data_IF_126656556918
#
_entry.id   IF_126656556918
#
_cell.length_a   1.000
_cell.length_b   1.000
_cell.length_c   1.000
_cell.angle_alpha   90.00
_cell.angle_beta   90.00
_cell.angle_gamma   90.00
#
_symmetry.space_group_name_H-M   'P 1'
#
loop_
_entity.id
_entity.type
_entity.pdbx_description
1 polymer ?
#
# COMPACT_ATOMS: atom_id res chain seq x y z
N UNK A 1 56.01 -16.25 -4.27
CA UNK A 1 56.05 -15.61 -5.48
C UNK A 1 54.48 -15.38 -5.11
N UNK A 2 53.96 -13.93 -5.43
CA UNK A 2 52.95 -13.49 -4.91
C UNK A 2 52.49 -13.36 -5.88
N UNK A 3 50.95 -13.84 -6.46
CA UNK A 3 50.46 -13.57 -7.69
C UNK A 3 49.71 -12.15 -7.40
N UNK A 4 50.13 -11.37 -8.12
CA UNK A 4 49.26 -10.18 -8.38
C UNK A 4 47.84 -10.19 -8.83
N UNK A 5 47.11 -9.52 -7.59
CA UNK A 5 45.36 -9.09 -8.87
C UNK A 5 45.38 -8.67 -9.07
N UNK A 6 44.64 -9.20 -10.53
CA UNK A 6 44.78 -7.70 -11.82
C UNK A 6 43.56 -6.47 -11.23
N UNK A 7 44.03 -5.36 -11.80
CA UNK A 7 44.12 -4.09 -11.75
C UNK A 7 42.48 -3.72 -12.00
N UNK A 8 41.14 -3.67 -11.63
CA UNK A 8 40.32 -3.41 -13.00
C UNK A 8 40.39 -2.59 -13.74
N UNK A 9 39.91 -2.90 -15.37
CA UNK A 9 39.98 -1.78 -16.62
C UNK A 9 39.18 -0.78 -15.95
N UNK A 10 39.91 0.66 -16.32
CA UNK A 10 39.48 1.99 -15.64
C UNK A 10 37.99 1.92 -16.56
N UNK A 11 36.86 2.57 -15.28
CA UNK A 11 35.58 3.28 -15.60
C UNK A 11 36.27 4.18 -16.53
N UNK A 12 35.43 4.50 -17.38
CA UNK A 12 34.95 5.30 -18.46
C UNK A 12 34.52 6.63 -17.39
N UNK A 13 35.39 7.81 -17.78
CA UNK A 13 34.42 9.21 -16.77
C UNK A 13 32.73 9.26 -17.46
N UNK A 14 31.82 8.85 -16.59
CA UNK A 14 30.60 8.83 -16.90
C UNK A 14 30.22 10.40 -17.46
N UNK A 15 30.11 10.54 -18.68
CA UNK A 15 29.11 11.47 -19.07
C UNK A 15 28.36 12.34 -17.97
N UNK A 16 28.02 14.02 -18.10
CA UNK A 16 27.39 14.57 -17.11
C UNK A 16 26.31 13.95 -17.45
N UNK A 17 25.31 13.64 -16.18
CA UNK A 17 23.83 13.23 -16.56
C UNK A 17 23.36 14.64 -17.09
N UNK A 18 21.87 14.26 -17.64
CA UNK A 18 20.84 15.13 -17.68
C UNK A 18 20.24 15.55 -16.47
N UNK A 19 19.95 16.43 -16.20
CA UNK A 19 19.49 16.76 -14.68
C UNK A 19 17.91 17.83 -15.01
N UNK A 20 17.00 17.03 -14.94
CA UNK A 20 15.58 17.73 -14.48
C UNK A 20 15.27 17.44 -13.19
N UNK A 21 14.09 19.10 -13.41
CA UNK A 21 13.70 19.22 -11.28
C UNK A 21 11.70 18.72 -11.88
N UNK A 22 11.52 18.56 -10.80
CA UNK A 22 9.96 18.42 -10.31
C UNK A 22 10.28 18.91 -8.84
N UNK A 23 9.12 20.26 -9.05
CA UNK A 23 9.24 20.81 -7.55
C UNK A 23 7.23 20.97 -7.58
N UNK A 24 6.77 21.05 -6.23
CA UNK A 24 5.26 21.57 -6.29
C UNK A 24 4.74 23.08 -6.95
N UNK A 25 5.59 23.53 -6.65
CA UNK A 25 5.15 24.89 -7.70
C UNK A 25 5.98 25.44 -8.83
N UNK A 26 6.25 23.57 -9.66
CA UNK A 26 6.41 24.00 -10.53
C UNK A 26 5.82 24.26 -11.98
N UNK A 27 5.85 23.47 -13.43
CA UNK A 27 4.72 23.67 -14.38
C UNK A 27 4.66 22.65 -15.56
N UNK A 28 4.48 21.78 -15.85
CA UNK A 28 4.37 20.78 -17.08
C UNK A 28 4.79 20.99 -18.22
N UNK A 29 4.34 22.50 -18.94
CA UNK A 29 4.75 23.09 -19.59
C UNK A 29 5.67 24.03 -19.98
N UNK A 30 6.94 23.62 -18.76
CA UNK A 30 8.11 24.30 -18.81
C UNK A 30 9.28 23.25 -18.96
N UNK A 31 10.44 23.58 -19.42
CA UNK A 31 11.92 22.47 -19.85
C UNK A 31 12.09 21.50 -18.77
N UNK A 32 11.75 22.12 -17.43
CA UNK A 32 12.53 20.71 -16.51
C UNK A 32 14.18 20.81 -15.92
N UNK A 33 14.07 22.16 -16.68
CA UNK A 33 15.97 21.84 -16.47
C UNK A 33 16.28 23.13 -15.50
N UNK A 34 15.16 24.06 -15.10
CA UNK A 34 16.10 25.00 -13.81
C UNK A 34 15.66 24.07 -12.88
N UNK A 35 15.84 24.74 -11.89
CA UNK A 35 15.39 24.19 -10.20
C UNK A 35 14.67 25.05 -9.43
N UNK A 36 13.96 26.19 -9.66
CA UNK A 36 13.44 27.07 -9.69
C UNK A 36 12.92 28.04 -10.73
N UNK A 37 11.64 28.08 -11.15
CA UNK A 37 10.94 29.52 -11.70
C UNK A 37 11.79 30.79 -12.14
N UNK A 38 12.42 30.94 -13.13
CA UNK A 38 13.08 32.01 -13.07
C UNK A 38 12.29 33.09 -13.47
N UNK A 39 12.34 34.41 -13.22
CA UNK A 39 11.91 35.27 -13.15
C UNK A 39 10.40 36.22 -13.58
N UNK A 40 10.65 35.79 -14.86
CA UNK A 40 9.39 35.64 -15.63
C UNK A 40 8.36 34.60 -15.74
N UNK A 41 8.83 33.65 -14.79
CA UNK A 41 7.95 32.34 -15.12
C UNK A 41 7.55 31.55 -16.56
N UNK A 42 8.63 31.99 -17.29
CA UNK A 42 8.36 31.59 -18.41
C UNK A 42 9.34 29.96 -19.09
N UNK A 43 10.34 29.58 -17.67
CA UNK A 43 10.55 28.15 -17.35
C UNK A 43 10.49 27.60 -15.97
N UNK A 44 11.27 26.25 -15.59
CA UNK A 44 11.15 26.00 -13.98
C UNK A 44 11.33 24.71 -14.43
N UNK A 45 10.80 24.14 -13.29
CA UNK A 45 10.47 22.44 -12.74
C UNK A 45 9.69 22.25 -13.33
N UNK A 46 9.69 20.78 -13.44
CA UNK A 46 7.96 20.53 -13.62
C UNK A 46 7.12 20.27 -12.51
N UNK A 47 5.90 19.70 -12.85
CA UNK A 47 4.82 19.69 -11.75
C UNK A 47 4.95 18.29 -11.13
N UNK A 48 5.04 17.39 -12.52
CA UNK A 48 4.96 15.85 -12.25
C UNK A 48 5.66 15.37 -12.39
N UNK A 49 5.91 14.00 -11.38
CA UNK A 49 6.98 13.19 -12.42
C UNK A 49 6.54 12.61 -13.31
N UNK A 50 5.13 12.19 -13.64
CA UNK A 50 5.04 11.69 -14.84
C UNK A 50 5.18 12.35 -16.25
N UNK A 51 5.36 13.83 -16.20
CA UNK A 51 5.82 14.95 -17.29
C UNK A 51 7.61 14.48 -17.04
N UNK A 52 8.39 14.16 -15.67
CA UNK A 52 9.49 14.34 -16.22
C UNK A 52 9.80 13.06 -16.97
N UNK A 53 9.23 11.51 -16.33
CA UNK A 53 8.96 10.69 -17.21
C UNK A 53 8.96 10.67 -19.04
N UNK A 54 7.83 11.87 -19.34
CA UNK A 54 6.89 12.03 -20.60
C UNK A 54 8.76 12.06 -21.26
N UNK A 55 9.36 13.72 -20.42
CA UNK A 55 10.47 14.37 -21.37
C UNK A 55 11.43 13.62 -21.45
N UNK A 56 11.67 12.14 -20.32
CA UNK A 56 12.57 11.55 -20.93
C UNK A 56 12.54 10.30 -22.07
N UNK A 57 11.11 10.16 -22.26
CA UNK A 57 10.88 9.18 -23.67
C UNK A 57 11.21 9.96 -24.32
N UNK A 58 10.86 11.28 -24.23
CA UNK A 58 10.97 12.89 -25.80
C UNK A 58 12.63 12.31 -25.81
N UNK A 59 13.60 13.00 -25.28
CA UNK A 59 15.21 12.77 -25.45
C UNK A 59 15.63 11.36 -25.72
N UNK A 60 14.70 10.88 -25.60
CA UNK A 60 15.47 8.76 -26.20
C UNK A 60 14.64 8.75 -27.63
N UNK A 61 13.58 9.29 -27.92
CA UNK A 61 13.12 9.47 -29.32
C UNK A 61 14.54 10.35 -30.27
N UNK A 62 14.60 11.67 -29.67
CA UNK A 62 15.68 12.41 -30.18
C UNK A 62 16.89 11.88 -30.24
N UNK A 63 17.69 10.88 -29.22
CA UNK A 63 18.70 10.24 -29.34
C UNK A 63 18.48 8.91 -30.07
N UNK A 64 17.56 8.70 -30.93
CA UNK A 64 17.50 7.36 -31.56
C UNK A 64 16.98 6.15 -30.51
N UNK A 65 16.56 6.14 -29.75
CA UNK A 65 16.10 5.12 -29.31
C UNK A 65 16.25 4.74 -27.99
N UNK A 66 18.10 5.06 -27.12
CA UNK A 66 18.54 5.26 -26.27
C UNK A 66 19.48 6.15 -25.85
N UNK A 67 19.50 6.71 -24.83
CA UNK A 67 20.36 7.98 -24.30
C UNK A 67 22.23 7.14 -24.25
N UNK A 68 22.80 8.06 -24.84
CA UNK A 68 24.36 8.15 -24.31
C UNK A 68 24.64 8.83 -22.98
N UNK A 69 23.82 9.42 -22.47
CA UNK A 69 24.37 9.66 -21.04
C UNK A 69 23.14 9.24 -20.29
N UNK A 70 23.28 9.58 -18.38
CA UNK A 70 22.39 9.25 -17.80
C UNK A 70 21.32 10.25 -17.56
N UNK A 71 19.94 9.88 -16.72
CA UNK A 71 19.26 11.11 -16.31
C UNK A 71 19.24 11.01 -14.95
N UNK A 72 19.58 11.93 -14.08
CA UNK A 72 19.03 12.31 -12.89
C UNK A 72 17.62 13.44 -13.06
N UNK A 73 16.88 13.17 -12.30
CA UNK A 73 15.03 13.55 -11.96
C UNK A 73 15.41 13.78 -10.41
N UNK A 74 15.31 15.18 -10.21
CA UNK A 74 15.79 15.88 -8.82
C UNK A 74 14.45 16.03 -8.74
N UNK A 75 14.11 15.34 -7.60
CA UNK A 75 12.50 15.74 -6.95
C UNK A 75 12.57 16.28 -6.08
N UNK A 76 12.16 17.97 -5.69
CA UNK A 76 12.19 18.84 -4.56
C UNK A 76 10.94 18.89 -3.79
N UNK A 77 11.21 19.14 -2.68
CA UNK A 77 10.21 18.97 -1.25
C UNK A 77 9.23 19.27 -1.32
N UNK A 78 8.36 18.54 -0.62
CA UNK A 78 6.83 19.22 -0.71
C UNK A 78 6.02 17.70 -1.41
N UNK A 79 4.52 17.86 -1.36
CA UNK A 79 3.27 17.02 -1.60
C UNK A 79 2.81 16.48 -3.05
N UNK A 80 3.40 15.69 -3.28
CA UNK A 80 2.99 15.29 -5.03
C UNK A 80 1.32 14.24 -5.15
N UNK A 81 0.27 14.98 -5.25
CA UNK A 81 -0.81 14.26 -5.46
C UNK A 81 -0.35 13.18 -6.44
N UNK A 82 -0.79 11.75 -5.97
CA UNK A 82 -1.02 10.27 -6.91
C UNK A 82 -2.56 9.90 -6.72
N UNK A 83 -2.94 10.68 -8.22
CA UNK A 83 -4.68 9.91 -8.41
C UNK A 83 -4.50 8.59 -8.69
N UNK A 84 -3.33 8.34 -9.42
CA UNK A 84 -3.60 7.03 -10.31
C UNK A 84 -1.70 7.10 -10.31
N UNK A 85 -1.34 5.47 -10.82
CA UNK A 85 0.11 5.25 -10.23
C UNK A 85 0.99 5.68 -11.50
N UNK A 86 2.10 6.19 -11.09
CA UNK A 86 3.48 6.25 -11.46
C UNK A 86 3.59 5.20 -12.02
N UNK A 87 3.30 5.11 -13.77
CA UNK A 87 3.63 3.65 -14.56
C UNK A 87 4.97 4.05 -15.02
N UNK A 88 6.16 3.33 -15.27
CA UNK A 88 6.87 3.36 -15.77
C UNK A 88 7.44 1.72 -16.48
N UNK A 89 7.49 1.40 -17.94
CA UNK A 89 7.72 -0.01 -18.84
C UNK A 89 8.99 0.30 -19.46
N UNK A 90 9.22 -0.43 -20.25
CA UNK A 90 10.35 -1.05 -20.83
C UNK A 90 10.93 0.46 -21.49
N UNK A 91 10.28 1.42 -22.27
CA UNK A 91 10.40 2.37 -23.27
C UNK A 91 10.77 3.55 -22.05
N UNK A 92 11.04 3.30 -20.45
CA UNK A 92 11.52 4.01 -19.14
C UNK A 92 12.92 3.79 -18.92
N UNK A 93 13.13 1.97 -19.25
CA UNK A 93 14.21 1.73 -19.09
C UNK A 93 15.77 2.16 -19.40
N UNK A 94 16.72 2.74 -17.78
CA UNK A 94 18.57 2.95 -18.44
C UNK A 94 18.72 1.98 -19.56
N UNK A 95 20.00 2.40 -18.98
CA UNK A 95 21.20 1.59 -19.40
C UNK A 95 22.11 1.11 -18.32
N UNK A 96 23.11 0.24 -18.08
CA UNK A 96 24.53 0.59 -17.09
C UNK A 96 25.13 1.65 -17.57
N UNK A 97 25.23 2.29 -18.28
CA UNK A 97 26.32 3.23 -18.57
C UNK A 97 25.29 4.81 -18.55
N UNK A 98 23.91 4.55 -18.64
CA UNK A 98 23.13 5.84 -18.86
C UNK A 98 21.86 5.19 -17.77
N UNK A 99 21.81 5.08 -16.34
CA UNK A 99 20.90 4.70 -15.92
C UNK A 99 19.75 5.94 -15.57
N UNK A 100 18.26 5.88 -15.17
CA UNK A 100 17.42 6.92 -15.08
C UNK A 100 17.47 7.02 -13.41
N UNK A 101 17.99 8.11 -12.89
CA UNK A 101 17.76 7.84 -11.54
C UNK A 101 16.32 9.21 -11.18
N UNK A 102 15.34 8.57 -10.05
CA UNK A 102 14.46 9.86 -9.44
C UNK A 102 15.19 10.08 -8.24
N UNK A 103 15.44 11.09 -7.70
CA UNK A 103 15.97 11.36 -6.55
C UNK A 103 15.38 12.61 -5.70
N UNK A 104 15.57 12.40 -4.54
CA UNK A 104 14.88 13.64 -3.49
C UNK A 104 16.39 14.56 -3.83
N UNK A 105 15.85 15.73 -3.86
CA UNK A 105 16.84 17.13 -4.40
C UNK A 105 17.37 16.81 -2.59
N UNK A 106 19.31 17.43 -2.52
CA UNK A 106 19.86 17.57 -1.44
C UNK A 106 19.06 17.94 -0.11
N UNK A 107 18.82 17.08 0.93
CA UNK A 107 18.36 17.79 1.53
C UNK A 107 17.04 17.52 2.38
N UNK A 108 16.23 17.44 1.06
CA UNK A 108 14.68 17.60 1.06
C UNK A 108 13.98 16.35 0.71
N UNK A 109 13.03 16.53 1.42
CA UNK A 109 11.78 15.25 1.98
C UNK A 109 10.43 15.26 0.88
N UNK A 110 10.56 14.63 -0.40
CA UNK A 110 9.41 14.73 -1.23
C UNK A 110 8.71 13.93 -0.82
N UNK A 111 7.07 13.89 -0.86
CA UNK A 111 6.30 13.10 -0.28
C UNK A 111 5.39 12.67 -1.80
N UNK A 112 5.37 11.83 -2.67
CA UNK A 112 4.67 10.80 -3.21
C UNK A 112 3.12 10.73 -2.63
N UNK A 113 1.98 10.63 -2.53
CA UNK A 113 0.81 10.66 -1.46
C UNK A 113 0.09 10.81 -2.65
N UNK A 114 -0.74 9.35 -2.06
CA UNK A 114 -1.74 8.69 -2.95
C UNK A 114 -3.24 9.29 -1.88
N UNK A 115 -2.88 10.03 -1.12
CA UNK A 115 -4.45 10.63 -0.31
C UNK A 115 -4.96 12.13 -0.65
N UNK A 116 -5.91 12.22 -0.59
CA UNK A 116 -6.68 13.60 -0.19
C UNK A 116 -6.85 14.12 1.24
N UNK A 117 -6.77 15.51 1.07
CA UNK A 117 -7.07 16.22 2.89
C UNK A 117 -8.71 15.91 2.31
N UNK A 118 -9.04 15.60 3.95
CA UNK A 118 -10.44 15.79 4.13
C UNK A 118 -10.82 17.16 4.82
N UNK A 119 -11.55 17.98 5.01
CA UNK A 119 -11.98 19.40 5.19
C UNK A 119 -13.34 19.46 5.88
N UNK A 120 -13.51 20.25 6.18
CA UNK A 120 -15.04 20.98 6.83
C UNK A 120 -15.74 20.26 7.69
N UNK A 121 -14.94 19.92 8.79
CA UNK A 121 -15.29 19.48 9.69
C UNK A 121 -16.24 20.05 10.99
N UNK A 122 -17.23 19.84 11.49
CA UNK A 122 -17.74 20.42 12.43
C UNK A 122 -18.00 19.90 13.68
N UNK A 123 -18.71 20.16 14.72
CA UNK A 123 -18.42 19.81 16.06
C UNK A 123 -19.98 19.08 15.40
N UNK A 124 -19.88 18.11 16.41
CA UNK A 124 -21.28 17.30 16.28
C UNK A 124 -21.57 16.18 17.56
N UNK A 125 -22.05 15.71 18.18
CA UNK A 125 -22.30 14.15 18.96
C UNK A 125 -23.25 13.24 18.45
N UNK A 126 -22.25 11.93 18.65
CA UNK A 126 -22.64 10.46 18.13
C UNK A 126 -22.12 9.61 19.14
N UNK A 127 -23.16 8.75 19.65
CA UNK A 127 -23.45 8.06 20.82
C UNK A 127 -22.87 8.56 22.13
N UNK A 128 -23.49 9.68 22.19
CA UNK A 128 -23.30 10.73 23.63
C UNK A 128 -21.28 11.10 23.64
N UNK A 129 -20.96 10.67 22.37
CA UNK A 129 -19.54 11.40 22.44
C UNK A 129 -19.17 12.25 21.77
N UNK A 130 -18.59 13.36 22.26
CA UNK A 130 -17.91 14.31 21.39
C UNK A 130 -17.52 13.86 19.98
N UNK A 131 -18.34 14.43 18.70
CA UNK A 131 -17.58 13.75 17.50
C UNK A 131 -17.10 15.00 16.40
N UNK A 132 -16.70 14.91 16.09
CA UNK A 132 -16.70 16.17 14.21
C UNK A 132 -16.76 15.16 12.89
N UNK A 133 -17.65 15.46 12.15
CA UNK A 133 -18.67 15.27 11.37
C UNK A 133 -18.11 16.05 10.02
N UNK A 134 -17.78 15.72 8.60
CA UNK A 134 -17.38 16.29 7.61
C UNK A 134 -18.35 15.57 6.25
N UNK A 135 -18.60 16.36 5.28
CA UNK A 135 -19.29 15.63 3.96
C UNK A 135 -18.21 15.85 3.59
N UNK A 136 -17.92 14.48 2.77
CA UNK A 136 -17.20 13.79 1.87
C UNK A 136 -17.55 13.56 0.63
N UNK A 137 -17.54 14.44 -0.72
CA UNK A 137 -17.45 15.06 -1.78
C UNK A 137 -16.87 13.47 -2.77
N UNK A 138 -18.70 12.51 -3.53
CA UNK A 138 -17.96 11.77 -4.20
C UNK A 138 -18.48 10.54 -3.19
N UNK A 139 -18.45 10.38 -2.22
CA UNK A 139 -18.87 9.15 -1.50
C UNK A 139 -20.03 8.66 -1.45
N UNK A 140 -21.14 9.58 -1.64
CA UNK A 140 -22.29 9.46 -1.55
C UNK A 140 -22.77 8.58 -3.27
N UNK A 141 -22.08 9.05 -4.06
CA UNK A 141 -22.01 8.66 -5.49
C UNK A 141 -21.50 7.71 -5.68
N UNK A 142 -20.58 7.15 -4.58
CA UNK A 142 -19.76 6.02 -5.33
C UNK A 142 -18.21 5.99 -5.59
N UNK A 143 -18.41 7.34 -6.10
CA UNK A 143 -17.02 7.44 -6.77
C UNK A 143 -15.40 7.50 -5.60
N UNK A 144 -16.04 7.85 -4.87
CA UNK A 144 -14.76 7.48 -3.56
C UNK A 144 -15.37 6.95 -2.09
N UNK A 145 -14.27 5.50 -1.84
CA UNK A 145 -14.33 4.74 -1.01
C UNK A 145 -13.18 4.33 -0.43
N UNK A 146 -13.15 4.28 1.04
CA UNK A 146 -11.96 4.49 1.49
C UNK A 146 -12.16 3.75 2.76
N UNK A 147 -10.99 2.69 3.37
CA UNK A 147 -11.04 1.90 4.33
C UNK A 147 -9.95 2.43 5.77
N UNK A 148 -9.54 3.68 5.20
CA UNK A 148 -8.00 3.88 5.84
C UNK A 148 -8.13 5.64 5.88
N UNK A 149 -7.76 6.13 7.28
CA UNK A 149 -7.52 7.27 7.37
C UNK A 149 -6.51 7.55 8.53
N UNK A 150 -5.96 8.70 8.13
CA UNK A 150 -4.63 9.09 8.86
C UNK A 150 -4.98 10.63 9.10
N UNK A 151 -5.00 11.14 11.17
CA UNK A 151 -5.07 12.34 11.34
C UNK A 151 -4.11 12.66 12.15
N UNK A 152 -3.19 13.82 11.32
CA UNK A 152 -1.83 14.04 11.74
C UNK A 152 -0.74 13.06 11.93
N UNK A 153 -1.17 12.49 10.76
CA UNK A 153 0.37 11.40 10.42
C UNK A 153 0.20 10.00 11.30
N UNK A 154 -1.21 9.55 11.80
CA UNK A 154 -1.35 8.75 12.70
C UNK A 154 -2.66 8.13 11.97
N UNK A 155 -2.40 6.89 11.89
CA UNK A 155 -3.56 5.94 11.35
C UNK A 155 -4.74 5.95 12.69
N UNK A 156 -5.70 5.93 11.77
CA UNK A 156 -7.17 6.18 12.94
C UNK A 156 -8.13 4.86 12.96
N UNK A 157 -8.74 4.06 14.07
CA UNK A 157 -9.35 2.99 14.10
C UNK A 157 -10.58 3.29 12.90
N UNK A 158 -11.20 2.08 12.15
CA UNK A 158 -12.15 2.28 12.13
C UNK A 158 -13.04 2.30 12.88
N UNK A 159 -14.38 2.48 13.70
CA UNK A 159 -14.93 1.82 14.47
C UNK A 159 -15.09 0.53 15.14
N UNK A 160 -14.73 0.01 15.85
CA UNK A 160 -14.79 -1.60 16.40
C UNK A 160 -15.58 -1.52 17.48
N UNK A 161 -16.03 -3.58 17.65
CA UNK A 161 -16.40 -3.77 18.49
C UNK A 161 -15.71 -5.51 18.97
N UNK A 162 -14.92 -5.60 19.99
CA UNK A 162 -14.52 -4.45 21.33
C UNK A 162 -13.44 -3.76 20.72
N UNK A 163 -13.19 -2.59 21.81
CA UNK A 163 -12.21 -1.38 21.22
C UNK A 163 -10.61 -2.07 21.51
N UNK A 164 -9.94 -0.96 21.27
CA UNK A 164 -8.34 -1.38 21.14
C UNK A 164 -7.70 -2.70 20.68
N UNK A 165 -7.15 -3.64 21.77
CA UNK A 165 -7.28 -4.40 20.78
C UNK A 165 -7.96 -5.96 21.00
N UNK A 166 -9.20 -6.01 21.98
CA UNK A 166 -10.56 -6.79 22.43
C UNK A 166 -10.96 -7.40 21.32
N UNK A 167 -11.02 -8.63 21.33
CA UNK A 167 -11.62 -9.19 20.89
C UNK A 167 -12.74 -10.58 21.61
N UNK A 168 -14.32 -11.07 21.03
CA UNK A 168 -14.64 -11.54 21.47
C UNK A 168 -14.27 -13.26 20.57
N UNK A 169 -15.62 -14.34 20.77
CA UNK A 169 -15.18 -15.34 20.83
C UNK A 169 -16.72 -15.97 20.13
N UNK A 170 -16.43 -16.86 18.39
CA UNK A 170 -17.28 -17.33 18.33
C UNK A 170 -18.15 -18.48 19.04
N UNK A 171 -19.72 -18.34 19.41
CA UNK A 171 -20.45 -19.33 20.12
C UNK A 171 -20.68 -20.55 19.46
N UNK A 172 -20.76 -20.47 17.98
CA UNK A 172 -21.17 -21.93 17.52
C UNK A 172 -20.77 -21.65 16.19
N UNK A 173 -20.65 -23.27 15.43
CA UNK A 173 -20.58 -23.61 14.17
C UNK A 173 -21.86 -23.98 13.55
N UNK A 174 -22.66 -23.76 13.20
CA UNK A 174 -23.85 -24.21 12.78
C UNK A 174 -23.62 -25.63 11.51
N UNK A 175 -22.19 -25.17 10.69
CA UNK A 175 -22.25 -25.81 9.50
C UNK A 175 -21.04 -27.21 9.65
N UNK A 176 -21.22 -27.94 9.67
CA UNK A 176 -20.42 -29.18 9.35
C UNK A 176 -18.83 -29.38 8.42
N UNK A 177 -19.19 -27.87 7.64
CA UNK A 177 -17.80 -27.69 5.89
C UNK A 177 -17.24 -27.16 6.97
N UNK A 178 -15.62 -27.31 6.46
CA UNK A 178 -14.69 -26.41 7.32
C UNK A 178 -14.56 -24.88 6.09
N UNK A 179 -15.36 -24.51 5.38
CA UNK A 179 -15.63 -23.60 4.74
C UNK A 179 -17.17 -23.11 5.14
N UNK A 180 -17.04 -21.68 5.84
CA UNK A 180 -18.20 -21.62 5.97
C UNK A 180 -18.72 -19.55 5.95
N UNK A 181 -20.04 -19.14 5.69
CA UNK A 181 -20.37 -18.05 5.52
C UNK A 181 -21.32 -17.47 6.45
N UNK A 182 -21.15 -18.13 7.91
CA UNK A 182 -21.74 -17.91 9.17
C UNK A 182 -21.34 -18.32 10.11
N UNK A 183 -21.70 -17.89 11.43
CA UNK A 183 -21.35 -18.41 13.11
C UNK A 183 -22.35 -18.13 13.75
N UNK A 184 -22.85 -18.67 14.84
CA UNK A 184 -23.27 -17.98 15.87
C UNK A 184 -22.74 -17.02 17.32
N UNK A 185 -22.82 -16.03 17.87
CA UNK A 185 -22.60 -15.17 17.68
C UNK A 185 -22.82 -15.53 19.73
N UNK A 186 -22.36 -14.58 20.73
CA UNK A 186 -22.70 -14.37 22.12
C UNK A 186 -23.74 -13.46 21.66
N UNK A 187 -24.89 -13.23 23.04
CA UNK A 187 -26.03 -12.28 23.31
C UNK A 187 -24.63 -11.03 23.35
N UNK A 188 -25.64 -10.05 22.50
CA UNK A 188 -25.12 -8.87 22.32
C UNK A 188 -23.77 -8.49 21.94
N UNK A 189 -22.96 -9.59 21.42
CA UNK A 189 -21.82 -9.19 20.39
C UNK A 189 -22.12 -8.61 18.70
N UNK A 190 -22.95 -8.81 18.30
CA UNK A 190 -23.32 -8.46 16.94
C UNK A 190 -24.69 -8.43 17.26
N UNK A 191 -25.36 -7.46 16.21
CA UNK A 191 -26.63 -6.50 15.97
C UNK A 191 -27.12 -6.39 14.72
N UNK A 192 -28.13 -6.24 13.89
CA UNK A 192 -28.72 -5.63 12.79
C UNK A 192 -28.12 -4.13 13.03
N UNK A 193 -26.84 -3.74 12.28
CA UNK A 193 -26.74 -2.58 12.11
C UNK A 193 -27.28 -1.61 11.21
N UNK A 194 -27.38 -0.58 11.08
CA UNK A 194 -28.19 0.77 10.12
C UNK A 194 -27.90 0.09 8.96
N UNK A 195 -26.04 -0.02 8.97
CA UNK A 195 -25.69 0.21 7.41
C UNK A 195 -24.71 -0.97 7.38
N UNK A 196 -25.49 -2.25 7.31
CA UNK A 196 -24.88 -3.64 7.66
C UNK A 196 -24.19 -4.30 6.76
N UNK A 197 -24.52 -3.67 5.20
CA UNK A 197 -23.38 -4.46 4.35
C UNK A 197 -22.18 -3.15 4.05
N UNK A 198 -21.78 -2.47 5.23
CA UNK A 198 -20.75 -1.49 5.19
C UNK A 198 -19.73 -2.27 6.46
N UNK A 199 -20.06 -3.55 6.95
CA UNK A 199 -20.12 -4.29 8.36
C UNK A 199 -18.67 -5.22 7.96
N UNK A 200 -17.62 -5.48 8.35
CA UNK A 200 -16.75 -6.26 8.19
C UNK A 200 -16.56 -7.01 9.80
N UNK A 201 -16.85 -8.75 9.72
CA UNK A 201 -16.31 -9.54 10.75
C UNK A 201 -15.08 -9.69 10.85
N UNK A 202 -13.52 -9.58 11.44
CA UNK A 202 -12.88 -9.58 11.42
C UNK A 202 -12.24 -11.43 12.21
N UNK A 203 -12.11 -12.57 11.93
CA UNK A 203 -12.19 -14.13 12.88
C UNK A 203 -10.36 -13.97 12.47
N UNK A 204 -9.89 -14.12 13.73
CA UNK A 204 -8.82 -14.37 13.73
C UNK A 204 -8.34 -15.45 14.66
N UNK A 205 -7.81 -16.53 13.53
CA UNK A 205 -8.08 -17.96 13.58
C UNK A 205 -6.70 -18.57 13.10
N UNK A 206 -6.02 -19.58 13.94
CA UNK A 206 -4.65 -19.64 13.44
C UNK A 206 -3.59 -19.02 13.09
N UNK A 207 -3.14 -18.98 12.35
CA UNK A 207 -2.30 -17.83 12.17
C UNK A 207 -2.07 -16.75 11.20
N UNK A 208 -3.94 -17.18 10.91
CA UNK A 208 -4.72 -16.45 9.49
C UNK A 208 -5.63 -14.91 10.75
N UNK A 209 -6.01 -14.32 9.95
CA UNK A 209 -7.02 -13.41 9.64
C UNK A 209 -8.17 -13.64 8.47
N UNK A 210 -8.98 -13.75 8.49
CA UNK A 210 -10.36 -13.70 7.72
C UNK A 210 -11.15 -12.29 7.78
N UNK A 211 -11.68 -11.56 6.79
CA UNK A 211 -12.10 -10.55 7.12
C UNK A 211 -13.91 -10.97 5.89
N UNK A 212 -14.55 -10.98 6.77
CA UNK A 212 -15.94 -11.14 6.15
C UNK A 212 -17.24 -10.23 6.22
N UNK A 213 -17.45 -9.59 4.78
CA UNK A 213 -18.40 -8.76 5.02
C UNK A 213 -19.70 -9.57 5.55
N UNK A 214 -20.51 -8.75 5.99
CA UNK A 214 -21.63 -8.94 7.09
C UNK A 214 -22.92 -9.27 5.42
N UNK A 215 -23.30 -10.14 5.68
CA UNK A 215 -24.96 -9.48 4.40
C UNK A 215 -25.82 -9.70 5.46
N UNK A 216 -25.83 -10.41 6.67
CA UNK A 216 -27.32 -10.51 7.36
C UNK A 216 -26.90 -11.24 8.55
N UNK A 217 -27.62 -10.28 9.77
CA UNK A 217 -27.86 -10.84 11.10
C UNK A 217 -29.03 -10.83 11.77
N UNK A 218 -29.17 -12.59 12.09
CA UNK A 218 -30.56 -12.81 13.28
C UNK A 218 -30.00 -12.60 14.05
N UNK A 219 -30.55 -11.84 15.18
CA UNK A 219 -30.32 -11.37 16.61
C UNK A 219 -31.43 -12.58 17.51
N UNK A 220 -32.23 -13.27 16.87
CA UNK A 220 -32.81 -14.42 17.62
C UNK A 220 -32.00 -15.56 17.90
N UNK A 221 -31.61 -15.91 16.55
CA UNK A 221 -31.16 -17.51 16.38
C UNK A 221 -29.76 -17.09 17.08
N UNK A 222 -29.16 -15.84 17.18
CA UNK A 222 -27.72 -14.98 17.31
C UNK A 222 -26.85 -15.49 16.29
N UNK A 223 -27.30 -15.75 14.85
CA UNK A 223 -27.07 -15.91 13.57
C UNK A 223 -26.13 -15.12 12.92
N UNK A 224 -25.17 -14.59 12.49
CA UNK A 224 -24.55 -13.72 11.59
C UNK A 224 -23.77 -14.63 10.26
N UNK A 225 -24.27 -14.24 9.36
CA UNK A 225 -24.33 -15.08 7.77
C UNK A 225 -23.16 -13.48 7.15
N UNK A 226 -22.61 -13.86 5.75
CA UNK A 226 -21.45 -13.44 5.45
C UNK A 226 -21.85 -13.32 3.59
N UNK A 227 -20.99 -12.49 3.33
CA UNK A 227 -20.74 -12.16 1.45
C UNK A 227 -20.03 -13.36 0.90
N UNK A 228 -19.12 -13.93 2.18
CA UNK A 228 -17.39 -15.03 1.16
C UNK A 228 -17.83 -15.33 2.35
N UNK A 229 -17.47 -17.07 1.85
CA UNK A 229 -17.15 -17.95 2.77
C UNK A 229 -15.43 -18.07 2.94
N UNK A 230 -15.61 -18.37 3.87
CA UNK A 230 -14.08 -18.53 5.25
C UNK A 230 -13.12 -19.43 4.19
N UNK A 231 -11.85 -19.20 4.08
CA UNK A 231 -10.72 -20.32 4.01
C UNK A 231 -10.47 -21.86 4.45
N UNK A 232 -11.22 -22.25 5.65
CA UNK A 232 -10.87 -22.80 6.38
C UNK A 232 -12.13 -22.73 7.58
N UNK A 233 -11.51 -24.11 8.79
CA UNK A 233 -13.17 -23.39 9.58
C UNK A 233 -12.08 -22.39 10.38
N UNK A 234 -13.45 -22.09 11.06
CA UNK A 234 -13.06 -20.81 11.94
C UNK A 234 -13.46 -21.33 13.34
N UNK A 235 -11.70 -21.63 13.72
CA UNK A 235 -11.16 -22.77 15.03
C UNK A 235 -10.14 -22.53 15.57
N UNK A 236 -9.26 -22.46 16.25
CA UNK A 236 -8.35 -22.21 16.80
C UNK A 236 -7.01 -23.67 16.40
N UNK A 237 -7.84 -24.76 15.97
CA UNK A 237 -7.13 -25.82 15.44
C UNK A 237 -7.15 -25.82 14.08
N UNK A 238 -6.34 -26.91 13.17
CA UNK A 238 -6.50 -27.53 12.09
C UNK A 238 -7.82 -28.63 11.69
N UNK A 239 -8.08 -27.93 10.20
CA UNK A 239 -9.43 -28.69 10.35
C UNK A 239 -9.70 -30.15 10.04
N UNK A 240 -8.08 -30.78 10.44
CA UNK A 240 -8.16 -31.99 10.97
C UNK A 240 -8.29 -32.43 12.17
N UNK A 241 -8.86 -31.60 12.86
CA UNK A 241 -9.43 -31.53 14.26
C UNK A 241 -10.61 -32.44 13.91
N UNK A 242 -11.53 -32.97 14.88
CA UNK A 242 -12.80 -33.05 15.12
C UNK A 242 -13.17 -31.99 15.22
N UNK A 243 -14.74 -31.26 14.43
CA UNK A 243 -15.28 -30.17 14.81
C UNK A 243 -15.74 -29.48 16.55
N UNK A 244 -15.91 -31.07 17.14
CA UNK A 244 -16.45 -31.30 18.48
C UNK A 244 -15.32 -30.91 19.69
N UNK A 245 -14.05 -31.05 19.00
CA UNK A 245 -12.71 -30.97 19.70
C UNK A 245 -12.21 -29.54 19.64
N UNK A 246 -12.87 -28.37 18.46
CA UNK A 246 -12.23 -28.02 18.23
C UNK A 246 -12.71 -26.11 19.51
N UNK A 247 -11.41 -25.27 19.32
CA UNK A 247 -12.01 -24.37 19.93
C UNK A 247 -12.40 -23.23 18.93
N UNK A 248 -13.87 -23.01 18.79
CA UNK A 248 -14.06 -21.59 18.30
C UNK A 248 -13.22 -20.04 18.02
N UNK A 249 -13.14 -19.86 16.67
CA UNK A 249 -11.81 -18.67 16.58
C UNK A 249 -12.52 -17.63 17.47
N UNK A 250 -11.50 -16.63 17.49
CA UNK A 250 -11.69 -15.40 17.68
C UNK A 250 -12.26 -14.27 17.32
N UNK A 251 -12.69 -13.02 17.09
CA UNK A 251 -13.41 -12.11 16.18
C UNK A 251 -13.77 -10.76 16.68
N UNK A 252 -13.75 -9.83 15.90
CA UNK A 252 -14.06 -8.32 16.22
C UNK A 252 -14.59 -8.04 15.38
N UNK A 253 -15.75 -6.73 15.30
CA UNK A 253 -16.89 -6.35 14.23
C UNK A 253 -16.45 -5.18 14.32
N UNK A 254 -16.03 -4.67 12.62
CA UNK A 254 -15.59 -3.06 12.75
C UNK A 254 -16.87 -2.36 11.37
N UNK A 255 -16.69 -0.86 11.55
CA UNK A 255 -17.39 -0.27 10.61
C UNK A 255 -18.98 0.10 11.05
N UNK A 256 -19.70 0.13 12.15
CA UNK A 256 -20.58 0.61 12.37
C UNK A 256 -20.34 1.88 12.92
N UNK A 257 -21.35 2.70 12.53
CA UNK A 257 -21.25 3.66 13.04
C UNK A 257 -21.95 3.71 15.06
N UNK A 258 -22.65 3.03 15.04
CA UNK A 258 -23.10 2.53 16.67
C UNK A 258 -22.14 1.66 17.48
N UNK A 259 -20.84 1.93 16.54
CA UNK A 259 -19.39 1.10 17.28
C UNK A 259 -18.94 2.21 17.53
N UNK A 260 -19.27 3.58 17.16
CA UNK A 260 -18.05 4.54 17.47
C UNK A 260 -18.47 5.10 18.79
N UNK A 261 -17.38 5.35 19.56
CA UNK A 261 -17.40 5.40 20.96
C UNK A 261 -16.14 5.72 21.66
N UNK A 262 -15.12 5.23 20.98
CA UNK A 262 -13.79 5.40 21.42
C UNK A 262 -12.70 6.81 20.75
N UNK A 263 -12.11 7.37 21.43
CA UNK A 263 -10.94 8.32 20.65
C UNK A 263 -10.13 7.99 19.78
N UNK A 264 -10.09 8.79 18.29
CA UNK A 264 -9.61 8.02 17.29
C UNK A 264 -10.10 7.19 17.12
N UNK A 265 -11.30 6.78 16.91
CA UNK A 265 -12.44 6.13 15.99
C UNK A 265 -13.23 7.02 15.27
N UNK A 266 -12.95 6.17 13.78
CA UNK A 266 -13.52 6.81 12.68
C UNK A 266 -15.30 6.01 11.77
N UNK A 267 -15.92 6.82 11.38
CA UNK A 267 -16.76 5.94 10.78
C UNK A 267 -17.59 7.10 9.38
N UNK A 268 -16.92 5.93 8.11
CA UNK A 268 -17.77 6.46 6.63
C UNK A 268 -18.93 6.33 6.93
N UNK A 269 -20.20 7.23 6.34
CA UNK A 269 -21.37 6.85 6.22
C UNK A 269 -21.31 7.10 4.76
N UNK A 270 -21.07 5.63 3.66
CA UNK A 270 -21.39 5.61 2.32
C UNK A 270 -22.59 6.36 2.22
N UNK A 271 -23.52 6.04 2.61
CA UNK A 271 -25.20 6.28 2.00
C UNK A 271 -25.52 7.58 1.93
N UNK A 272 -24.51 8.31 2.89
CA UNK A 272 -24.80 10.29 3.08
C UNK A 272 -23.33 10.97 2.93
N UNK A 273 -22.51 10.34 2.31
CA UNK A 273 -21.17 10.47 2.32
C UNK A 273 -20.79 11.88 3.39
N UNK A 274 -20.74 11.43 4.66
CA UNK A 274 -20.16 11.55 5.59
C UNK A 274 -19.58 10.98 6.25
N UNK A 275 -18.27 11.50 6.68
CA UNK A 275 -17.42 11.36 7.39
C UNK A 275 -17.63 11.80 9.06
N UNK A 276 -18.10 10.45 10.22
CA UNK A 276 -17.71 10.68 11.75
C UNK A 276 -16.34 10.69 12.19
N UNK A 277 -16.00 11.48 13.11
CA UNK A 277 -14.45 11.08 13.71
C UNK A 277 -14.67 11.49 15.31
N UNK A 278 -14.24 10.57 15.96
CA UNK A 278 -13.58 11.24 17.75
C UNK A 278 -12.75 11.66 17.56
N UNK A 279 -12.44 12.66 17.76
CA UNK A 279 -11.39 13.25 17.99
C UNK A 279 -10.18 12.77 19.22
N UNK A 280 -8.70 12.46 18.91
CA UNK A 280 -7.98 12.15 20.11
C UNK A 280 -7.81 13.70 21.25
N UNK A 281 -7.47 13.06 22.76
CA UNK A 281 -7.29 14.31 23.76
C UNK A 281 -6.62 15.28 23.00
N UNK A 282 -6.46 16.28 22.94
CA UNK A 282 -5.80 17.84 22.42
C UNK A 282 -6.13 17.90 20.90
N UNK A 283 -6.37 17.10 20.46
CA UNK A 283 -6.89 17.76 18.96
C UNK A 283 -8.00 18.74 18.95
N UNK A 284 -8.02 19.95 18.23
CA UNK A 284 -8.72 21.05 17.51
C UNK A 284 -9.14 20.43 15.70
N UNK A 285 -10.36 20.80 15.69
CA UNK A 285 -11.04 20.79 14.56
C UNK A 285 -10.07 21.34 13.14
N UNK A 286 -10.16 22.50 13.37
CA UNK A 286 -9.21 23.63 12.44
C UNK A 286 -7.95 23.60 12.29
N UNK A 287 -7.29 22.39 13.14
CA UNK A 287 -5.71 22.06 13.22
C UNK A 287 -5.69 20.87 12.67
N UNK A 288 -6.25 19.73 12.50
CA UNK A 288 -5.50 18.91 12.12
C UNK A 288 -5.53 18.10 10.56
N UNK A 289 -4.62 17.69 10.25
CA UNK A 289 -4.79 16.74 8.76
C UNK A 289 -5.74 16.04 9.04
N UNK A 290 -6.71 15.64 7.99
CA UNK A 290 -7.27 14.24 7.78
C UNK A 290 -7.21 13.88 6.51
N UNK A 291 -6.14 12.88 6.16
CA UNK A 291 -5.96 12.01 4.87
C UNK A 291 -6.53 10.83 4.76
N UNK A 292 -7.10 10.36 3.61
CA UNK A 292 -7.66 9.40 3.23
C UNK A 292 -7.60 9.19 1.83
N UNK A 293 -7.03 7.40 1.42
CA UNK A 293 -6.55 7.50 0.26
C UNK A 293 -7.00 7.47 -0.61
N UNK A 294 -6.86 7.64 -2.10
CA UNK A 294 -8.00 7.61 -3.20
C UNK A 294 -6.84 7.00 -4.24
N UNK A 295 -5.38 6.82 -4.69
CA UNK A 295 -4.55 5.80 -5.46
C UNK A 295 -5.02 4.74 -4.76
N UNK A 296 -4.90 3.36 -6.05
CA UNK A 296 -4.85 2.01 -5.41
C UNK A 296 -3.39 2.01 -5.19
N UNK A 297 -2.59 2.45 -5.82
CA UNK A 297 -1.15 2.13 -5.88
C UNK A 297 -0.22 3.43 -6.11
N UNK A 298 0.87 3.79 -5.38
CA UNK A 298 1.65 4.72 -6.22
C UNK A 298 2.84 4.77 -7.30
N UNK A 299 3.30 3.64 -7.33
CA UNK A 299 4.94 3.63 -8.35
C UNK A 299 4.07 1.94 -9.05
N UNK A 300 4.20 2.20 -10.08
CA UNK A 300 4.23 0.21 -10.48
C UNK A 300 5.00 0.61 -11.92
N UNK A 301 6.05 -0.34 -11.82
CA UNK A 301 7.48 -0.86 -12.69
C UNK A 301 6.55 -2.13 -13.34
N UNK A 302 6.22 -1.96 -15.04
CA UNK A 302 5.49 -2.59 -15.92
C UNK A 302 6.29 -2.97 -16.62
N UNK A 303 7.26 -4.65 -16.70
CA UNK A 303 7.69 -4.98 -17.98
C UNK A 303 6.72 -6.13 -17.95
N UNK A 304 6.76 -7.07 -19.65
CA UNK A 304 6.51 -8.26 -20.57
C UNK A 304 7.76 -9.17 -20.28
N UNK A 305 8.09 -9.99 -18.99
CA UNK A 305 9.08 -10.77 -19.39
C UNK A 305 8.56 -11.64 -20.26
N UNK A 306 7.45 -12.23 -20.23
CA UNK A 306 6.90 -13.35 -21.26
C UNK A 306 7.26 -13.21 -22.83
N UNK A 307 7.53 -11.68 -22.99
CA UNK A 307 7.98 -11.23 -24.15
C UNK A 307 9.67 -10.72 -24.38
N UNK A 308 9.86 -10.84 -22.94
CA UNK A 308 11.53 -10.37 -22.82
C UNK A 308 11.95 -8.56 -22.98
N UNK A 309 10.68 -8.07 -22.37
CA UNK A 309 10.81 -6.93 -22.07
C UNK A 309 11.13 -6.49 -20.57
N UNK A 310 11.69 -6.01 -20.37
CA UNK A 310 12.26 -5.64 -18.96
C UNK A 310 12.09 -4.02 -18.70
N UNK A 311 11.83 -3.93 -17.31
CA UNK A 311 12.11 -2.28 -16.60
C UNK A 311 13.17 -2.22 -16.20
N UNK A 312 14.68 -1.44 -16.56
CA UNK A 312 15.99 -2.07 -16.79
C UNK A 312 15.91 -0.24 -15.88
N UNK A 313 17.65 -0.53 -15.08
CA UNK A 313 18.31 0.48 -14.84
C UNK A 313 17.83 1.77 -14.35
N UNK A 314 16.55 1.75 -13.49
CA UNK A 314 15.55 2.57 -13.06
C UNK A 314 16.58 2.83 -11.12
N UNK A 315 16.81 3.94 -10.89
CA UNK A 315 17.36 4.07 -9.51
C UNK A 315 16.15 5.19 -8.53
N UNK A 316 15.54 4.93 -7.44
CA UNK A 316 14.56 5.50 -6.84
C UNK A 316 15.72 6.02 -5.36
N UNK A 317 15.61 7.27 -5.39
CA UNK A 317 16.87 7.59 -4.17
C UNK A 317 15.95 8.45 -3.02
N UNK A 318 15.61 8.46 -1.80
CA UNK A 318 15.75 9.24 -0.89
C UNK A 318 13.88 9.69 -0.51
N UNK A 319 13.01 9.03 -2.11
CA UNK A 319 11.36 9.16 -1.99
C UNK A 319 10.96 8.99 -1.14
N UNK A 320 9.26 9.41 -0.27
CA UNK A 320 8.51 9.27 0.12
C UNK A 320 7.00 8.97 -0.54
N UNK A 321 6.62 7.58 0.12
CA UNK A 321 5.81 7.12 -0.97
C UNK A 321 4.18 7.13 0.52
N UNK A 322 3.38 7.56 0.14
CA UNK A 322 2.59 7.19 1.34
C UNK A 322 0.81 7.61 0.86
N UNK A 323 -0.24 7.04 1.46
CA UNK A 323 -1.43 7.17 1.65
C UNK A 323 -2.02 6.46 0.27
N UNK A 324 -1.96 5.58 -0.33
CA UNK A 324 -2.61 4.29 -1.25
C UNK A 324 -3.09 3.69 -0.07
N UNK A 325 -3.98 2.57 -0.80
CA UNK A 325 -4.75 1.76 -0.39
C UNK A 325 -5.17 0.54 -1.70
N UNK A 326 -5.04 -0.67 -0.90
CA UNK A 326 -5.96 -1.66 -1.81
C UNK A 326 -6.90 -2.24 -0.56
N UNK A 327 -7.94 -2.80 -0.92
CA UNK A 327 -9.00 -3.61 -0.16
C UNK A 327 -9.47 -4.56 -0.85
N UNK A 328 -9.73 -5.72 0.23
CA UNK A 328 -10.08 -6.99 -0.39
C UNK A 328 -11.40 -6.76 -1.22
N UNK A 329 -12.06 -7.54 -2.13
CA UNK A 329 -12.66 -7.84 -2.55
C UNK A 329 -14.03 -8.35 -1.78
N UNK A 330 -15.30 -7.96 -1.96
CA UNK A 330 -16.15 -8.55 -0.78
C UNK A 330 -16.68 -9.86 -0.79
N UNK A 331 -16.42 -10.66 -2.39
CA UNK A 331 -16.65 -11.98 -2.01
C UNK A 331 -15.52 -12.52 -1.93
N UNK A 332 -14.00 -12.26 -1.20
CA UNK A 332 -13.42 -13.20 -0.63
C UNK A 332 -13.36 -12.73 0.82
N UNK A 333 -12.33 -14.06 1.47
CA UNK A 333 -12.54 -13.96 2.95
C UNK A 333 -11.12 -13.88 3.51
N UNK A 334 -10.00 -13.23 2.84
CA UNK A 334 -8.53 -13.16 2.76
C UNK A 334 -7.65 -14.34 2.16
N UNK A 335 -6.56 -14.66 2.57
CA UNK A 335 -5.55 -15.77 2.12
C UNK A 335 -5.54 -16.85 3.01
N UNK A 336 -4.76 -17.85 3.10
CA UNK A 336 -4.59 -18.69 3.68
C UNK A 336 -2.97 -18.53 4.79
N UNK A 337 -2.38 -17.81 4.05
CA UNK A 337 -0.77 -17.46 4.68
C UNK A 337 -0.74 -16.33 3.81
N UNK A 338 -0.31 -15.47 5.27
CA UNK A 338 1.30 -14.35 4.93
C UNK A 338 0.37 -12.96 4.43
N UNK A 339 -1.01 -13.23 4.05
CA UNK A 339 -2.06 -12.18 3.39
C UNK A 339 -1.14 -11.66 1.90
N UNK A 340 -1.26 -12.67 1.25
CA UNK A 340 -0.43 -12.84 0.06
C UNK A 340 -0.71 -12.13 -1.31
N UNK A 341 -2.28 -12.07 -1.63
CA UNK A 341 -2.92 -11.26 -2.61
C UNK A 341 -2.72 -9.62 -2.28
N UNK A 342 -2.45 -9.54 -0.82
CA UNK A 342 -2.46 -8.23 -0.75
C UNK A 342 -1.20 -7.60 -1.49
N UNK A 343 -1.30 -6.38 -2.47
CA UNK A 343 -0.18 -5.74 -3.37
C UNK A 343 0.45 -5.16 -2.48
N UNK A 344 1.86 -4.51 -2.98
CA UNK A 344 3.04 -4.07 -2.69
C UNK A 344 2.22 -2.40 -2.96
N UNK A 345 2.46 -1.61 -1.93
CA UNK A 345 2.09 -0.16 -3.35
C UNK A 345 2.99 0.38 -3.56
N UNK A 346 4.14 0.22 -3.55
CA UNK A 346 5.10 0.17 -5.07
C UNK A 346 5.55 -1.45 -5.74
N UNK A 347 4.92 -1.47 -6.67
CA UNK A 347 5.26 -2.71 -7.30
C UNK A 347 5.64 -2.94 -8.75
N UNK A 348 6.41 -3.98 -9.05
CA UNK A 348 7.66 -4.64 -10.01
C UNK A 348 6.71 -6.14 -10.74
N UNK A 349 6.54 -5.94 -12.23
CA UNK A 349 6.52 -7.05 -12.87
C UNK A 349 7.56 -6.78 -14.30
N UNK A 350 8.84 -8.02 -14.59
CA UNK A 350 9.51 -7.83 -15.43
C UNK A 350 10.71 -6.41 -14.87
N UNK A 351 11.21 -7.17 -13.74
CA UNK A 351 11.75 -5.57 -13.50
C UNK A 351 13.42 -6.04 -13.43
N UNK A 352 14.40 -5.33 -13.81
CA UNK A 352 15.93 -5.70 -13.68
C UNK A 352 16.67 -4.81 -13.65
N UNK A 353 17.76 -5.20 -12.41
CA UNK A 353 18.62 -3.83 -11.96
C UNK A 353 18.31 -3.07 -11.42
N UNK A 354 16.85 -2.41 -11.34
CA UNK A 354 16.69 -1.58 -10.50
C UNK A 354 17.02 -1.30 -8.90
N UNK A 355 17.11 -0.07 -8.70
CA UNK A 355 16.84 0.11 -7.30
C UNK A 355 16.35 1.13 -6.36
N UNK A 356 15.52 0.86 -5.32
CA UNK A 356 15.25 1.45 -4.59
C UNK A 356 15.86 1.85 -3.22
N UNK A 357 16.49 3.07 -2.73
CA UNK A 357 17.90 3.12 -1.86
C UNK A 357 17.49 4.36 -0.92
N UNK A 358 17.21 4.25 0.07
CA UNK A 358 17.06 5.46 1.09
C UNK A 358 15.57 6.02 1.03
N UNK A 359 14.70 5.23 0.27
CA UNK A 359 13.20 5.43 0.44
C UNK A 359 12.36 5.28 1.50
N UNK A 360 11.30 6.13 1.82
CA UNK A 360 9.99 5.63 2.86
C UNK A 360 9.07 4.71 2.29
N UNK A 361 8.39 4.03 2.67
CA UNK A 361 7.04 3.79 2.07
C UNK A 361 6.19 3.39 3.64
N UNK A 362 5.07 4.53 3.68
CA UNK A 362 4.37 4.53 5.20
C UNK A 362 3.22 4.74 4.62
N UNK A 363 2.09 4.57 5.54
CA UNK A 363 0.43 5.37 6.01
C UNK A 363 -0.54 4.14 4.46
N UNK A 364 0.09 3.17 4.30
CA UNK A 364 -0.59 2.68 3.36
C UNK A 364 -1.04 1.64 3.59
N UNK A 365 -2.10 1.05 2.90
CA UNK A 365 -3.14 -0.06 2.78
C UNK A 365 -2.93 -1.86 2.13
N UNK A 366 -1.05 -1.74 2.26
CA UNK A 366 -0.64 -2.87 1.28
C UNK A 366 0.46 -3.14 2.13
N UNK A 367 1.05 -4.48 1.23
CA UNK A 367 2.56 -4.33 1.34
C UNK A 367 3.39 -3.24 1.20
N UNK A 368 4.50 -3.20 1.81
CA UNK A 368 5.04 -1.78 1.33
C UNK A 368 5.78 -1.90 0.07
N UNK A 369 6.39 -2.93 -0.34
CA UNK A 369 7.13 -2.78 -2.13
C UNK A 369 7.03 -4.38 -2.68
N UNK A 370 6.61 -4.99 -3.78
CA UNK A 370 6.40 -5.87 -3.99
C UNK A 370 7.28 -6.21 -5.67
N UNK A 371 7.81 -6.89 -5.39
CA UNK A 371 8.74 -7.97 -6.82
C UNK A 371 8.16 -8.89 -6.98
N UNK A 372 7.34 -8.95 -8.49
CA UNK A 372 6.38 -10.16 -8.76
C UNK A 372 7.07 -10.67 -9.20
N UNK A 373 6.57 -11.81 -10.49
CA UNK A 373 7.34 -11.92 -11.75
C UNK A 373 8.09 -11.65 -12.71
N UNK A 374 9.21 -12.37 -13.16
CA UNK A 374 10.57 -11.51 -13.65
C UNK A 374 10.93 -10.85 -13.22
N UNK A 375 11.44 -10.35 -12.05
CA UNK A 375 11.97 -9.09 -11.29
C UNK A 375 13.24 -10.00 -11.07
N UNK A 376 14.37 -9.69 -11.08
CA UNK A 376 15.73 -10.24 -11.25
C UNK A 376 16.69 -9.04 -10.88
N UNK A 377 17.65 -9.62 -9.63
CA UNK A 377 18.99 -8.39 -9.63
C UNK A 377 18.40 -7.11 -9.51
N UNK A 378 17.30 -7.06 -8.46
CA UNK A 378 17.42 -5.88 -8.35
C UNK A 378 17.51 -5.36 -6.60
N UNK A 379 17.51 -4.51 -6.22
CA UNK A 379 17.86 -4.00 -4.54
C UNK A 379 17.08 -2.98 -4.17
N UNK A 380 16.50 -3.51 -3.05
CA UNK A 380 16.15 -2.58 -2.39
C UNK A 380 16.74 -2.42 -0.98
N UNK A 381 17.33 -1.20 -0.84
CA UNK A 381 18.45 -1.07 0.70
C UNK A 381 18.21 0.53 1.11
N UNK A 382 18.31 0.39 2.55
CA UNK A 382 18.12 1.18 3.78
C UNK A 382 17.10 2.30 3.46
N UNK A 383 15.63 1.32 2.91
CA UNK A 383 14.58 1.98 2.94
C UNK A 383 13.95 1.43 4.48
N UNK A 384 13.29 2.61 4.73
CA UNK A 384 12.27 2.82 5.98
C UNK A 384 10.43 2.21 5.55
N UNK A 385 9.91 1.44 5.59
CA UNK A 385 8.73 1.10 5.64
C UNK A 385 8.09 0.33 6.97
N UNK A 386 6.96 1.34 7.45
CA UNK A 386 5.94 1.33 8.49
C UNK A 386 5.01 1.90 8.22
N UNK A 387 4.13 1.68 9.60
CA UNK A 387 2.21 2.03 9.26
C UNK A 387 1.89 1.32 8.31
N UNK A 388 2.10 -0.22 8.03
CA UNK A 388 1.71 -0.77 6.84
C UNK A 388 0.17 -1.77 7.11
N UNK A 389 -0.49 -1.80 6.41
CA UNK A 389 -1.99 -2.66 6.95
C UNK A 389 -1.14 -4.12 6.32
N UNK A 390 -0.40 -3.99 5.80
CA UNK A 390 0.21 -5.48 4.85
C UNK A 390 1.63 -5.70 5.88
N UNK A 391 2.70 -6.09 5.08
CA UNK A 391 4.05 -6.23 4.94
C UNK A 391 4.92 -5.72 4.49
N UNK A 392 6.39 -5.86 4.85
CA UNK A 392 7.08 -4.77 4.45
C UNK A 392 7.51 -4.91 2.33
N UNK A 393 8.01 -6.33 2.27
CA UNK A 393 8.53 -6.20 1.29
C UNK A 393 8.04 -7.51 0.84
N UNK A 394 7.85 -7.81 -0.76
CA UNK A 394 7.24 -9.02 -1.26
C UNK A 394 8.14 -9.37 -2.76
N UNK A 395 8.85 -10.94 -2.45
CA UNK A 395 9.78 -11.06 -3.38
C UNK A 395 9.32 -12.31 -4.61
N UNK A 396 8.68 -12.36 -5.48
CA UNK A 396 8.10 -13.13 -6.09
C UNK A 396 7.06 -13.65 -6.68
N UNK A 397 6.39 -14.97 -6.35
CA UNK A 397 5.16 -15.28 -6.66
C UNK A 397 4.86 -16.79 -6.26
N UNK A 398 3.17 -16.91 -6.20
CA UNK A 398 3.33 -18.25 -5.56
C UNK A 398 3.29 -19.22 -6.70
N UNK A 399 3.19 -18.80 -8.11
CA UNK A 399 3.27 -20.13 -9.22
C UNK A 399 4.72 -20.42 -9.67
N UNK A 400 5.67 -21.59 -9.63
CA UNK A 400 6.81 -22.14 -10.19
C UNK A 400 6.37 -21.95 -11.35
N UNK A 401 7.76 -21.27 -11.54
CA UNK A 401 7.77 -21.02 -13.30
C UNK A 401 9.10 -22.14 -13.40
N UNK A 402 9.09 -22.31 -14.92
CA UNK A 402 10.48 -22.96 -15.33
C UNK A 402 11.44 -21.91 -15.21
N UNK A 403 13.10 -22.26 -15.43
CA UNK A 403 13.85 -21.39 -15.83
C UNK A 403 13.53 -20.50 -16.97
N UNK A 404 14.12 -19.20 -17.06
CA UNK A 404 13.51 -17.94 -18.11
C UNK A 404 13.38 -17.20 -17.61
N UNK A 405 12.89 -16.43 -18.61
CA UNK A 405 12.67 -14.47 -18.24
C UNK A 405 11.36 -14.62 -17.69
N UNK A 406 10.48 -14.84 -17.10
CA UNK A 406 9.53 -14.80 -16.09
C UNK A 406 9.35 -15.31 -14.91
N UNK A 407 11.26 -16.11 -14.65
CA UNK A 407 11.26 -16.90 -12.76
C UNK A 407 12.18 -15.36 -12.10
N UNK A 408 11.61 -15.20 -11.30
CA UNK A 408 12.43 -14.04 -10.43
C UNK A 408 13.30 -14.65 -9.36
N UNK A 409 14.53 -14.28 -9.37
CA UNK A 409 15.59 -14.33 -8.61
C UNK A 409 16.36 -13.64 -8.48
N UNK A 410 17.62 -13.79 -7.34
CA UNK A 410 18.87 -13.22 -6.62
C UNK A 410 18.16 -11.74 -7.11
N UNK A 411 17.20 -11.21 -6.13
CA UNK A 411 16.98 -10.46 -5.63
C UNK A 411 17.70 -9.21 -3.99
N UNK A 412 17.82 -8.61 -4.03
CA UNK A 412 18.50 -7.84 -2.68
C UNK A 412 18.10 -6.86 -1.72
N UNK A 413 17.70 -7.35 -0.77
CA UNK A 413 17.36 -6.53 0.48
C UNK A 413 18.05 -6.20 1.54
N UNK A 414 18.90 -5.31 1.68
CA UNK A 414 19.68 -4.96 2.31
C UNK A 414 19.42 -4.10 3.69
N UNK A 415 19.93 -3.60 4.61
CA UNK A 415 20.01 -2.37 5.78
C UNK A 415 18.22 -2.21 5.61
N UNK A 416 17.24 -2.59 5.57
CA UNK A 416 16.30 -1.92 5.52
C UNK A 416 15.56 -2.20 7.00
N UNK A 417 14.69 -0.71 7.17
CA UNK A 417 13.93 -1.04 9.00
C UNK A 417 12.60 -1.35 8.19
N UNK A 418 11.92 -2.80 9.06
CA UNK A 418 10.61 -3.38 8.68
C UNK A 418 9.78 -2.89 9.74
N UNK A 419 9.26 -2.26 10.34
CA UNK A 419 8.13 -2.20 11.63
C UNK A 419 6.51 -2.30 11.07
N UNK A 420 6.10 -2.02 12.70
CA UNK A 420 4.33 -1.13 12.44
C UNK A 420 3.61 -1.97 11.17
N UNK A 421 3.61 -3.21 11.15
CA UNK A 421 2.47 -3.73 9.81
C UNK A 421 1.83 -4.74 10.71
N UNK A 422 0.85 -5.35 9.26
CA UNK A 422 0.14 -6.03 9.75
C UNK A 422 -1.28 -5.38 10.18
N UNK A 423 -1.46 -3.90 10.40
CA UNK A 423 -2.50 -3.30 10.75
C UNK A 423 -4.03 -3.88 10.33
N UNK A 424 -4.30 -3.99 9.36
CA UNK A 424 -5.27 -4.18 8.84
C UNK A 424 -5.47 -6.55 7.97
N UNK A 425 -3.84 -6.44 7.80
CA UNK A 425 -3.75 -7.98 7.40
C UNK A 425 -2.91 -8.47 8.41
N UNK A 426 -3.38 -8.65 9.50
CA UNK A 426 -2.85 -9.61 10.87
C UNK A 426 -2.23 -10.31 10.73
N UNK A 427 -1.72 -11.42 8.86
CA UNK A 427 -1.09 -12.74 9.23
C UNK A 427 0.09 -12.05 7.87
N UNK A 428 -0.22 -11.30 7.79
CA UNK A 428 1.13 -10.47 6.78
C UNK A 428 2.60 -10.16 7.62
N UNK A 429 3.82 -10.77 7.02
CA UNK A 429 4.96 -10.49 7.15
C UNK A 429 6.05 -9.45 6.90
N UNK A 430 6.89 -9.59 7.78
CA UNK A 430 8.02 -8.56 7.58
C UNK A 430 8.54 -7.94 5.93
N UNK A 431 9.00 -9.64 5.67
CA UNK A 431 9.62 -9.90 3.89
C UNK A 431 9.06 -11.22 3.53
N UNK A 432 8.03 -11.42 2.77
CA UNK A 432 7.68 -12.80 1.87
C UNK A 432 8.44 -13.12 0.45
N UNK A 433 8.82 -14.05 0.60
CA UNK A 433 9.33 -14.97 -0.98
C UNK A 433 9.00 -16.05 -0.88
N UNK A 434 7.67 -15.94 -2.26
CA UNK A 434 7.37 -16.64 -2.99
C UNK A 434 8.56 -17.77 -3.92
N UNK A 435 8.19 -18.05 -4.98
CA UNK A 435 9.23 -18.48 -5.88
C UNK A 435 10.06 -17.49 -6.82
N UNK A 436 11.09 -17.49 -5.71
CA UNK A 436 11.98 -16.32 -6.49
C UNK A 436 13.34 -16.81 -5.10
N UNK A 437 14.15 -17.95 -6.15
CA UNK A 437 15.75 -18.48 -5.77
C UNK A 437 16.54 -17.35 -5.73
N UNK A 438 17.75 -17.47 -4.97
CA UNK A 438 19.03 -17.24 -5.04
C UNK A 438 18.93 -15.44 -4.45
N UNK A 439 17.72 -15.26 -3.92
CA UNK A 439 17.35 -13.76 -2.83
C UNK A 439 18.65 -13.45 -2.49
N UNK A 440 18.79 -12.30 -1.61
CA UNK A 440 19.98 -11.82 -0.86
C UNK A 440 18.86 -11.37 0.35
N UNK A 441 19.07 -11.75 1.76
CA UNK A 441 18.64 -10.67 3.10
C UNK A 441 19.62 -10.16 3.80
#
# INVERSE_FOLDING_TARGET
MLAALPTPAGAGASAEPIVLHVAPEGDDAWSGRLSAPNADRSDGPFATLARARDAIRALKREAGGALGRPVDVRVHGGRYAIEAPLVLTPEDSGTAAAPVVYEAAPGETPVLSGGRRIEGFSKSTVNCKPCWTARVPGVREGAWTFHQLWVNGQRRTRARHPNGDGVLRIAGLPDATPKTDRFQFAPGDLRAYANLKDVDVVALHLWVDVRLPVESVDENERLVTFAAHSQRRLTEEEDSVPAEDSVPARYYVENARELLDSPGEWYLDRSEGRLDYLPMPGEAPDQIEAIAPVASQLLRLEGQPEQGRFVEHLSFRGLAFSHSEWWLPRNEAGDGQAAWQVPGALYGEGVRSCQFEGCSVSHVGHYGIELGRGCTANTISRCDLFDLAGGGIKLGETEIRPEGPERSAGNEVADCHIHDGGHLFHQAVGVWIGQSPDNRL
#
